data_IF_563660540619
#
_entry.id   IF_563660540619
#
_cell.length_a   1.000
_cell.length_b   1.000
_cell.length_c   1.000
_cell.angle_alpha   90.00
_cell.angle_beta   90.00
_cell.angle_gamma   90.00
#
_symmetry.space_group_name_H-M   'P 1'
#
loop_
_entity.id
_entity.type
_entity.pdbx_description
1 polymer ?
#
# COMPACT_ATOMS: atom_id res chain seq x y z
N UNK A 1 -12.98 -8.96 17.07
CA UNK A 1 -11.75 -9.27 18.04
C UNK A 1 -11.01 -7.88 16.83
N UNK A 2 -9.92 -7.19 17.38
CA UNK A 2 -8.67 -6.55 16.26
C UNK A 2 -7.95 -7.85 15.96
N UNK A 3 -8.14 -7.92 14.65
CA UNK A 3 -7.03 -9.07 13.82
C UNK A 3 -5.22 -8.16 14.60
N UNK A 4 -4.72 -9.92 14.67
CA UNK A 4 -3.02 -9.83 15.14
C UNK A 4 -1.72 -9.26 14.02
N UNK A 5 -2.84 -9.21 12.86
CA UNK A 5 -1.46 -8.95 11.66
C UNK A 5 -1.51 -7.69 11.62
N UNK A 6 -0.05 -7.06 11.72
CA UNK A 6 -0.29 -5.73 11.25
C UNK A 6 0.17 -4.77 12.65
N UNK A 7 0.17 -5.49 13.73
CA UNK A 7 0.51 -5.59 15.21
C UNK A 7 2.29 -5.59 14.82
N UNK A 8 3.42 -4.84 16.29
CA UNK A 8 4.51 -4.96 16.12
C UNK A 8 4.75 -6.02 17.18
N UNK A 9 5.81 -6.72 17.21
CA UNK A 9 6.66 -7.61 18.37
C UNK A 9 6.01 -7.32 20.15
N UNK A 10 6.34 -6.00 19.91
CA UNK A 10 5.66 -5.19 21.32
C UNK A 10 4.33 -5.26 22.21
N UNK A 11 3.27 -5.21 20.75
CA UNK A 11 2.00 -5.42 20.79
C UNK A 11 1.72 -6.62 21.14
N UNK A 12 1.76 -7.60 19.97
CA UNK A 12 1.59 -9.15 20.19
C UNK A 12 2.78 -10.00 21.29
N UNK A 13 3.27 -8.93 21.93
CA UNK A 13 3.59 -9.48 23.58
C UNK A 13 3.13 -9.27 24.39
N UNK A 14 2.95 -7.93 24.53
CA UNK A 14 1.23 -7.49 25.22
C UNK A 14 0.13 -8.40 25.29
N UNK A 15 -0.36 -8.59 24.08
CA UNK A 15 -1.31 -9.13 24.01
C UNK A 15 -1.13 -10.88 24.58
N UNK A 16 0.43 -11.28 24.06
CA UNK A 16 -0.05 -13.13 24.37
C UNK A 16 0.16 -13.06 26.24
N UNK A 17 0.69 -12.02 27.04
CA UNK A 17 0.69 -12.07 28.36
C UNK A 17 -0.53 -11.44 28.72
N UNK A 18 -1.57 -10.75 28.41
CA UNK A 18 -3.04 -10.46 28.40
C UNK A 18 -3.31 -11.83 28.77
N UNK A 19 -3.51 -12.47 27.65
CA UNK A 19 -3.99 -14.00 27.13
C UNK A 19 -3.43 -15.29 28.06
N UNK A 20 -2.50 -14.83 29.51
CA UNK A 20 -2.04 -15.57 30.30
C UNK A 20 -0.62 -16.44 30.07
N UNK A 21 -0.10 -16.13 29.09
CA UNK A 21 1.07 -16.65 28.36
C UNK A 21 2.55 -16.07 29.15
N UNK A 22 3.72 -16.61 29.20
CA UNK A 22 4.69 -16.05 29.43
C UNK A 22 5.39 -14.94 27.93
N UNK A 23 6.45 -13.64 28.52
CA UNK A 23 5.94 -12.64 27.98
C UNK A 23 7.00 -13.02 26.23
N UNK A 24 7.61 -14.25 26.76
CA UNK A 24 8.71 -14.59 25.68
C UNK A 24 7.76 -15.48 24.18
N UNK A 25 6.70 -15.91 24.67
CA UNK A 25 5.76 -16.56 23.47
C UNK A 25 5.61 -15.21 22.70
N UNK A 26 5.72 -14.08 22.99
CA UNK A 26 5.03 -13.07 22.06
C UNK A 26 6.13 -13.19 20.87
N UNK A 27 7.29 -13.06 20.74
CA UNK A 27 8.33 -13.53 19.86
C UNK A 27 8.09 -14.51 19.09
N UNK A 28 7.50 -15.84 19.53
CA UNK A 28 7.26 -16.84 19.28
C UNK A 28 5.77 -16.53 17.79
N UNK A 29 5.09 -15.80 18.77
CA UNK A 29 3.65 -15.39 18.05
C UNK A 29 4.00 -14.63 16.88
N UNK A 30 4.94 -13.77 16.97
CA UNK A 30 5.52 -12.61 15.91
C UNK A 30 6.02 -13.69 14.91
N UNK A 31 6.70 -14.70 14.86
CA UNK A 31 7.46 -15.42 14.04
C UNK A 31 6.64 -16.51 13.23
N UNK A 32 5.60 -16.93 14.12
CA UNK A 32 4.42 -17.56 13.24
C UNK A 32 3.88 -16.49 12.32
N UNK A 33 3.29 -15.32 12.50
CA UNK A 33 2.30 -14.20 11.91
C UNK A 33 3.51 -13.73 10.32
N UNK A 34 4.59 -13.51 11.21
CA UNK A 34 5.49 -12.82 9.89
C UNK A 34 6.19 -13.73 8.83
N UNK A 35 6.95 -14.34 9.49
CA UNK A 35 7.97 -15.43 8.63
C UNK A 35 6.93 -16.66 8.72
N UNK A 36 6.36 -17.44 8.85
CA UNK A 36 5.69 -18.58 8.53
C UNK A 36 4.11 -18.34 7.51
N UNK A 37 3.70 -16.94 8.25
CA UNK A 37 2.55 -16.91 7.46
C UNK A 37 1.56 -17.39 7.87
N UNK A 38 0.59 -17.56 8.89
CA UNK A 38 0.20 -18.09 9.51
C UNK A 38 -1.49 -17.43 9.16
N UNK A 39 -2.54 -17.96 8.82
CA UNK A 39 -4.20 -17.76 8.42
C UNK A 39 -4.67 -18.07 9.38
N UNK A 40 -4.11 -19.49 11.01
CA UNK A 40 -5.16 -18.96 12.11
C UNK A 40 -4.19 -19.51 13.29
N UNK A 41 -4.74 -18.86 14.06
CA UNK A 41 -3.71 -19.04 15.59
C UNK A 41 -4.04 -20.83 15.65
N UNK A 42 -4.97 -21.43 15.57
CA UNK A 42 -4.93 -23.36 16.20
C UNK A 42 -3.55 -23.48 14.66
N UNK A 43 -3.09 -22.64 14.25
CA UNK A 43 -1.91 -23.39 13.48
C UNK A 43 -0.31 -23.72 14.27
N UNK A 44 -0.62 -22.76 15.21
CA UNK A 44 0.50 -22.25 16.19
C UNK A 44 1.16 -23.24 16.92
N UNK A 45 1.57 -24.42 16.49
CA UNK A 45 1.81 -25.21 17.11
C UNK A 45 2.86 -25.80 18.46
N UNK A 46 3.75 -24.61 18.30
CA UNK A 46 4.45 -24.61 19.20
C UNK A 46 4.00 -24.01 20.86
N UNK A 47 2.48 -23.66 20.30
CA UNK A 47 1.51 -23.29 21.62
C UNK A 47 0.48 -25.02 22.46
N UNK A 48 0.26 -24.86 23.05
CA UNK A 48 -0.20 -25.83 23.71
C UNK A 48 -2.01 -26.14 23.06
N UNK A 49 -2.42 -27.05 22.90
CA UNK A 49 -3.49 -27.29 22.11
C UNK A 49 -4.70 -26.87 22.51
N UNK A 50 -4.70 -27.03 24.38
CA UNK A 50 -5.52 -26.38 24.92
C UNK A 50 -5.91 -24.71 24.99
N UNK A 51 -4.47 -24.31 24.90
CA UNK A 51 -4.74 -22.41 24.56
C UNK A 51 -4.80 -22.22 23.48
N UNK A 52 -4.62 -22.84 22.36
CA UNK A 52 -5.11 -22.78 20.68
C UNK A 52 -6.39 -22.56 20.43
N UNK A 53 -7.23 -23.62 21.36
CA UNK A 53 -8.58 -23.60 21.21
C UNK A 53 -9.44 -22.74 22.26
N UNK A 54 -9.00 -21.95 23.16
CA UNK A 54 -9.09 -20.85 23.63
C UNK A 54 -9.53 -19.51 22.93
N UNK A 55 -8.07 -19.68 21.99
CA UNK A 55 -7.82 -18.01 21.06
C UNK A 55 -8.63 -18.66 20.06
N UNK A 56 -8.96 -19.56 18.97
CA UNK A 56 -9.23 -20.20 18.14
C UNK A 56 -10.12 -19.17 17.13
N UNK A 57 -10.96 -18.45 17.96
CA UNK A 57 -11.87 -17.05 17.39
C UNK A 57 -10.85 -15.85 17.41
N UNK A 58 -9.67 -15.47 17.60
CA UNK A 58 -9.39 -14.35 16.97
C UNK A 58 -8.34 -14.44 16.23
N UNK A 59 -9.24 -13.66 15.23
CA UNK A 59 -8.50 -13.80 13.60
C UNK A 59 -6.77 -12.97 13.31
N UNK A 60 -6.38 -14.03 12.67
CA UNK A 60 -5.25 -13.70 12.30
C UNK A 60 -5.19 -12.10 11.73
N UNK A 61 -6.32 -11.82 10.11
CA UNK A 61 -6.28 -11.36 9.82
C UNK A 61 -6.06 -11.40 8.31
N UNK A 62 -5.59 -12.74 7.82
CA UNK A 62 -5.23 -12.95 5.99
C UNK A 62 -6.69 -13.10 5.31
N UNK A 63 -6.52 -12.74 4.20
CA UNK A 63 -7.40 -12.63 3.42
C UNK A 63 -7.77 -13.87 2.79
N UNK A 64 -8.91 -14.16 1.89
CA UNK A 64 -8.58 -15.54 0.88
C UNK A 64 -8.83 -15.47 0.01
N UNK A 65 -8.04 -15.87 -0.51
CA UNK A 65 -7.40 -15.90 -2.39
C UNK A 65 -8.63 -16.29 -3.21
N UNK A 66 -9.75 -15.80 -3.37
CA UNK A 66 -10.57 -15.50 -4.63
C UNK A 66 -10.46 -15.80 -5.50
N UNK A 67 -9.12 -15.26 -6.71
CA UNK A 67 -9.13 -15.40 -7.82
C UNK A 67 -7.15 -15.19 -7.80
N UNK A 68 -6.88 -16.40 -8.48
CA UNK A 68 -5.06 -15.78 -9.26
C UNK A 68 -5.02 -16.16 -10.95
N UNK A 69 -4.30 -15.12 -11.34
CA UNK A 69 -4.14 -15.48 -12.45
C UNK A 69 -2.88 -14.82 -12.80
N UNK A 70 -2.02 -15.56 -14.06
CA UNK A 70 -0.75 -15.62 -14.04
C UNK A 70 -0.67 -14.89 -16.16
N UNK A 71 0.41 -14.24 -15.73
CA UNK A 71 1.07 -13.82 -17.26
C UNK A 71 1.95 -14.71 -17.63
N UNK A 72 2.06 -14.27 -19.16
CA UNK A 72 3.47 -15.26 -19.68
C UNK A 72 4.83 -15.08 -19.06
N UNK A 73 4.91 -13.74 -18.86
CA UNK A 73 6.08 -12.95 -18.23
C UNK A 73 6.47 -13.55 -16.54
N UNK A 74 5.56 -14.36 -15.88
CA UNK A 74 5.69 -14.33 -14.48
C UNK A 74 4.71 -13.38 -13.87
N UNK A 75 4.13 -12.05 -13.77
CA UNK A 75 3.21 -11.38 -13.09
C UNK A 75 2.18 -11.65 -13.13
N UNK A 76 1.60 -12.56 -11.59
CA UNK A 76 0.78 -12.57 -10.80
C UNK A 76 -0.14 -11.48 -10.15
N UNK A 77 -1.61 -11.95 -10.94
CA UNK A 77 -2.48 -10.54 -10.00
C UNK A 77 -3.55 -11.46 -9.09
N UNK A 78 -3.83 -11.85 -8.13
CA UNK A 78 -4.63 -11.55 -6.87
C UNK A 78 -6.13 -10.71 -6.49
N UNK A 79 -7.15 -11.66 -6.84
CA UNK A 79 -7.98 -11.34 -6.11
C UNK A 79 -8.28 -11.15 -4.93
N UNK A 80 -8.53 -11.02 -3.78
CA UNK A 80 -8.50 -11.06 -2.12
C UNK A 80 -9.59 -10.44 -1.68
N UNK A 81 -9.96 -11.48 -1.32
CA UNK A 81 -11.88 -11.77 -0.42
C UNK A 81 -11.09 -11.10 0.97
N UNK A 82 -11.44 -9.90 0.93
CA UNK A 82 -11.73 -9.66 2.74
C UNK A 82 -12.58 -10.42 3.42
N UNK A 83 -12.44 -9.84 5.00
CA UNK A 83 -13.07 -10.61 5.73
C UNK A 83 -14.91 -9.92 5.77
N UNK A 84 -15.03 -8.56 5.34
CA UNK A 84 -16.52 -8.37 4.37
C UNK A 84 -17.02 -8.58 3.51
N UNK A 85 -16.21 -9.05 2.83
CA UNK A 85 -16.73 -10.12 1.23
C UNK A 85 -16.00 -9.23 0.44
N UNK A 86 -15.46 -8.09 1.07
CA UNK A 86 -15.36 -7.32 -0.63
C UNK A 86 -14.23 -8.11 -1.18
N UNK A 87 -13.61 -7.68 -2.28
CA UNK A 87 -12.73 -7.89 -2.72
C UNK A 87 -11.82 -7.15 -3.22
N UNK A 88 -10.18 -6.89 -3.32
CA UNK A 88 -8.99 -5.99 -3.50
C UNK A 88 -8.46 -6.56 -4.52
N UNK A 89 -7.64 -5.83 -4.98
CA UNK A 89 -6.42 -6.52 -6.13
C UNK A 89 -4.74 -6.71 -5.46
N UNK A 90 -4.44 -7.17 -5.70
CA UNK A 90 -3.18 -7.17 -5.50
C UNK A 90 -2.22 -7.97 -6.41
N UNK A 91 -0.89 -7.34 -6.88
CA UNK A 91 -0.17 -7.63 -8.36
C UNK A 91 1.34 -8.20 -7.48
N UNK A 92 1.69 -8.92 -7.45
CA UNK A 92 3.29 -9.35 -7.54
C UNK A 92 3.89 -9.66 -8.63
N UNK A 93 4.89 -8.71 -9.29
CA UNK A 93 5.42 -8.35 -10.17
C UNK A 93 6.96 -8.87 -10.28
N UNK A 94 6.68 -10.41 -10.30
CA UNK A 94 8.68 -10.52 -10.68
C UNK A 94 9.67 -10.04 -11.61
N UNK A 95 11.33 -9.72 -11.17
CA UNK A 95 12.19 -9.62 -12.09
C UNK A 95 13.39 -10.50 -11.65
N UNK A 96 14.39 -10.29 -12.94
CA UNK A 96 15.83 -11.12 -12.22
C UNK A 96 16.13 -10.91 -10.87
N UNK A 97 16.09 -9.59 -10.29
CA UNK A 97 16.68 -9.21 -8.98
C UNK A 97 15.98 -8.91 -7.80
N UNK A 98 14.28 -8.51 -8.31
CA UNK A 98 13.88 -8.21 -7.09
C UNK A 98 11.78 -8.73 -7.20
N UNK A 99 11.15 -9.07 -6.05
CA UNK A 99 9.73 -9.32 -6.28
C UNK A 99 8.88 -7.77 -6.09
N UNK A 100 8.57 -7.30 -6.70
CA UNK A 100 7.72 -6.17 -6.56
C UNK A 100 5.91 -6.56 -6.20
N UNK A 101 5.71 -6.02 -4.55
CA UNK A 101 4.13 -6.42 -4.69
C UNK A 101 3.31 -4.87 -5.14
N UNK A 102 2.56 -4.79 -5.85
CA UNK A 102 1.64 -3.26 -5.94
C UNK A 102 0.73 -3.46 -5.35
N UNK A 103 0.05 -3.39 -3.83
CA UNK A 103 -0.67 -2.98 -3.06
C UNK A 103 -2.18 -2.25 -3.15
N UNK A 104 -2.87 -2.54 -2.84
CA UNK A 104 -4.59 -1.59 -2.85
C UNK A 104 -4.39 -0.78 -1.34
N UNK A 105 -4.77 0.18 -1.23
CA UNK A 105 -5.37 1.08 0.17
C UNK A 105 -6.29 1.13 0.52
N UNK A 106 -7.76 0.92 -0.91
CA UNK A 106 -9.01 1.00 -0.38
C UNK A 106 -9.83 0.20 -0.88
N UNK A 107 -10.64 -0.24 -0.79
CA UNK A 107 -11.96 -1.21 -1.51
C UNK A 107 -12.55 -0.02 -2.59
N UNK A 108 -12.42 0.34 -4.16
CA UNK A 108 -12.24 1.32 -4.72
C UNK A 108 -11.66 2.77 -4.94
N UNK A 109 -12.38 3.46 -5.36
CA UNK A 109 -11.27 5.20 -5.66
C UNK A 109 -11.82 6.19 -5.67
N UNK A 110 -11.79 7.28 -4.60
CA UNK A 110 -13.15 8.78 -4.61
C UNK A 110 -12.60 9.45 -5.93
N UNK A 111 -11.53 9.22 -6.13
CA UNK A 111 -10.90 9.82 -7.12
C UNK A 111 -11.22 10.35 -8.44
N UNK A 112 -12.31 8.83 -8.88
CA UNK A 112 -12.91 9.09 -10.09
C UNK A 112 -11.58 9.32 -11.46
N UNK A 113 -10.62 8.73 -11.42
CA UNK A 113 -9.61 9.72 -12.41
C UNK A 113 -10.34 8.67 -14.08
N UNK A 114 -10.50 9.52 -15.25
CA UNK A 114 -11.13 8.77 -16.08
C UNK A 114 -10.50 7.83 -16.37
N UNK A 115 -8.92 7.69 -16.39
CA UNK A 115 -7.98 6.56 -17.27
C UNK A 115 -8.07 5.39 -16.63
N UNK A 116 -8.94 5.55 -15.08
CA UNK A 116 -8.77 4.37 -13.68
C UNK A 116 -10.12 3.37 -13.83
N UNK A 117 -9.58 2.18 -14.47
CA UNK A 117 -10.53 1.21 -13.85
C UNK A 117 -11.65 1.43 -12.15
N UNK A 118 -10.69 1.50 -11.53
CA UNK A 118 -10.83 1.82 -9.65
C UNK A 118 -11.59 3.18 -9.68
N UNK A 119 -11.35 3.71 -10.05
CA UNK A 119 -12.22 5.03 -10.05
C UNK A 119 -13.97 4.91 -10.54
N UNK A 120 -13.55 4.75 -11.57
CA UNK A 120 -15.35 3.97 -12.19
C UNK A 120 -16.13 3.00 -11.40
N UNK A 121 -15.55 2.17 -10.28
CA UNK A 121 -16.37 0.96 -9.79
C UNK A 121 -16.67 1.93 -8.08
N UNK A 122 -16.41 3.35 -7.97
CA UNK A 122 -16.65 4.29 -6.84
C UNK A 122 -15.90 3.93 -5.43
N UNK A 123 -16.37 4.33 -4.52
CA UNK A 123 -15.18 4.20 -3.21
C UNK A 123 -15.92 3.31 -2.10
N UNK A 124 -15.51 2.34 -1.55
CA UNK A 124 -16.82 1.42 -0.62
C UNK A 124 -15.57 2.04 0.53
N UNK A 125 -14.53 1.26 0.97
CA UNK A 125 -14.53 1.66 2.05
C UNK A 125 -12.70 1.88 2.45
N UNK A 126 -11.92 2.31 3.41
CA UNK A 126 -10.88 2.13 3.40
C UNK A 126 -10.21 0.69 3.84
N UNK A 127 -8.90 0.35 3.60
CA UNK A 127 -8.59 -1.17 4.18
C UNK A 127 -7.89 -0.74 5.22
N UNK A 128 -7.63 -1.62 6.19
CA UNK A 128 -7.05 -1.50 7.90
C UNK A 128 -5.59 -1.94 7.22
N UNK A 129 -4.74 -1.93 8.31
CA UNK A 129 -3.78 -2.10 8.51
C UNK A 129 -3.25 -3.73 7.91
N UNK A 130 -3.78 -4.07 8.21
CA UNK A 130 -3.50 -5.65 8.43
C UNK A 130 -3.96 -6.43 7.21
N UNK A 131 -5.46 -5.46 6.42
CA UNK A 131 -5.61 -6.03 4.95
C UNK A 131 -4.36 -5.66 4.23
N UNK A 132 -3.44 -4.63 4.07
CA UNK A 132 -3.24 -3.86 3.55
C UNK A 132 -1.30 -4.88 3.77
N UNK A 133 -0.89 -5.24 5.07
CA UNK A 133 0.01 -6.55 4.98
C UNK A 133 0.21 -7.24 4.48
N UNK A 134 -1.18 -7.79 4.26
CA UNK A 134 -1.89 -8.84 4.46
C UNK A 134 -1.46 -9.76 2.46
N UNK A 135 -1.78 -8.77 1.82
CA UNK A 135 -1.34 -8.69 0.53
C UNK A 135 -0.05 -8.96 0.24
N UNK A 136 0.87 -8.86 0.64
CA UNK A 136 2.27 -8.87 1.01
C UNK A 136 2.45 -10.25 1.30
N UNK A 137 2.41 -10.15 2.33
CA UNK A 137 2.44 -11.97 2.87
C UNK A 137 1.72 -13.22 2.18
N UNK A 138 0.93 -12.57 1.22
CA UNK A 138 -0.05 -13.81 0.12
C UNK A 138 0.86 -13.67 -0.82
N UNK A 139 1.59 -13.12 -1.39
CA UNK A 139 2.19 -12.63 -2.68
C UNK A 139 3.71 -13.49 -2.51
N UNK A 140 4.24 -13.14 -1.10
CA UNK A 140 5.43 -13.41 -0.83
C UNK A 140 5.40 -15.30 -0.35
N UNK A 141 4.10 -15.71 -0.13
CA UNK A 141 3.87 -16.79 0.31
C UNK A 141 3.59 -17.84 -1.09
N UNK A 142 2.59 -17.43 -2.15
CA UNK A 142 2.41 -18.23 -3.38
C UNK A 142 3.77 -17.71 -4.08
N UNK A 143 4.92 -17.04 -4.31
CA UNK A 143 5.81 -16.97 -5.07
C UNK A 143 7.13 -17.42 -4.36
N UNK A 144 6.77 -18.05 -3.16
CA UNK A 144 7.75 -18.90 -2.36
C UNK A 144 9.30 -17.79 -2.04
N UNK A 145 9.53 -16.59 -2.44
CA UNK A 145 10.51 -15.24 -2.74
C UNK A 145 9.87 -14.66 -1.61
N UNK A 146 10.81 -14.34 -1.21
CA UNK A 146 10.82 -12.69 -0.51
C UNK A 146 10.42 -11.89 -1.03
N UNK A 147 9.45 -10.85 -0.49
CA UNK A 147 9.18 -9.58 -1.07
C UNK A 147 10.42 -8.65 -1.31
N UNK A 148 10.72 -7.95 -2.08
CA UNK A 148 11.80 -6.73 -1.75
C UNK A 148 11.33 -5.17 -1.81
N UNK A 149 10.32 -5.06 -2.88
CA UNK A 149 9.82 -3.80 -3.18
C UNK A 149 7.91 -3.42 -2.87
N UNK A 150 7.78 -2.47 -2.75
CA UNK A 150 6.22 -2.57 -2.23
C UNK A 150 6.00 -0.97 -3.27
N UNK A 151 4.62 -1.01 -4.02
CA UNK A 151 4.31 0.22 -4.69
C UNK A 151 2.51 0.16 -4.19
N UNK A 152 2.46 1.80 -3.70
CA UNK A 152 1.16 2.02 -3.27
C UNK A 152 0.54 2.34 -4.63
N UNK A 153 0.09 1.81 -5.39
CA UNK A 153 -0.46 1.82 -6.89
C UNK A 153 -1.50 0.92 -7.24
N UNK A 154 -2.10 0.01 -6.38
CA UNK A 154 -3.00 -0.77 -6.29
C UNK A 154 -4.58 0.00 -6.32
N UNK A 155 -5.60 -0.20 -5.77
CA UNK A 155 -6.24 -0.03 -5.58
C UNK A 155 -6.20 1.45 -4.60
N UNK A 156 -7.24 2.50 -4.53
CA UNK A 156 -7.25 3.35 -3.53
C UNK A 156 -6.64 4.39 -4.09
N UNK A 157 -6.59 5.45 -3.12
CA UNK A 157 -5.93 6.92 -3.01
C UNK A 157 -5.39 6.70 -1.79
N UNK A 158 -3.74 6.23 -1.36
CA UNK A 158 -3.33 5.80 -0.74
C UNK A 158 -3.59 7.49 1.07
N UNK A 159 -3.32 8.50 0.43
CA UNK A 159 -3.15 9.78 0.72
C UNK A 159 -4.59 9.84 1.86
N UNK A 160 -5.49 9.44 1.34
CA UNK A 160 -7.07 9.36 1.97
C UNK A 160 -7.16 8.14 2.60
N UNK A 161 -5.87 6.97 3.16
CA UNK A 161 -6.04 6.12 4.13
C UNK A 161 -5.01 6.11 4.78
N UNK A 162 -4.21 7.46 5.11
CA UNK A 162 -2.92 7.91 5.37
C UNK A 162 -2.85 7.10 6.82
N UNK A 163 -3.60 6.85 8.02
CA UNK A 163 -3.34 6.19 9.13
C UNK A 163 -2.51 4.71 9.28
N UNK A 164 -3.68 4.13 8.50
CA UNK A 164 -3.42 2.62 7.53
C UNK A 164 -2.25 2.42 7.01
N UNK A 165 -2.41 3.06 6.23
CA UNK A 165 -0.86 2.98 5.43
C UNK A 165 0.46 3.40 6.21
N UNK A 166 0.44 4.36 6.85
CA UNK A 166 1.54 4.99 7.44
C UNK A 166 1.84 3.46 8.48
N UNK A 167 0.97 3.16 9.36
CA UNK A 167 1.03 2.19 9.89
C UNK A 167 1.54 0.69 9.23
N UNK A 168 1.00 0.18 8.06
CA UNK A 168 1.42 -0.70 7.02
C UNK A 168 2.82 -0.29 6.61
N UNK A 169 3.50 0.67 6.64
CA UNK A 169 4.64 1.04 6.09
C UNK A 169 5.34 0.56 7.46
N UNK A 170 5.55 0.83 8.39
CA UNK A 170 6.46 0.53 9.51
C UNK A 170 5.91 -0.50 9.99
N UNK A 171 5.10 -1.47 9.71
CA UNK A 171 5.17 -3.18 9.89
C UNK A 171 5.40 -3.67 9.18
N UNK A 172 5.55 -3.19 7.97
CA UNK A 172 6.19 -3.89 6.93
C UNK A 172 7.70 -3.64 6.86
N UNK A 173 8.36 -2.07 7.50
CA UNK A 173 9.81 -2.36 7.49
C UNK A 173 10.73 -2.93 8.74
N UNK A 174 9.42 -2.95 9.83
CA UNK A 174 9.86 -3.60 11.09
C UNK A 174 9.49 -5.15 11.19
N UNK A 175 8.50 -5.83 10.66
CA UNK A 175 8.38 -6.87 11.29
C UNK A 175 8.26 -8.04 9.68
N UNK A 176 8.08 -7.66 9.08
CA UNK A 176 8.61 -8.26 7.48
C UNK A 176 9.70 -7.71 7.10
N UNK A 177 10.71 -6.83 7.44
CA UNK A 177 12.00 -6.54 7.04
C UNK A 177 12.64 -5.75 5.84
N UNK A 178 11.07 -5.17 5.64
CA UNK A 178 11.56 -4.47 4.16
C UNK A 178 12.00 -3.33 4.06
N UNK A 179 13.12 -2.47 3.79
CA UNK A 179 13.44 -1.48 3.90
C UNK A 179 12.74 -0.61 3.09
N UNK A 180 12.15 0.93 4.01
CA UNK A 180 11.16 1.90 3.31
C UNK A 180 12.15 2.32 2.37
N UNK A 181 13.35 2.50 1.87
CA UNK A 181 13.83 3.31 0.76
C UNK A 181 12.94 2.21 -0.72
N UNK A 182 12.45 0.88 -0.37
CA UNK A 182 12.19 0.12 -1.52
C UNK A 182 10.78 -0.18 -1.77
N UNK A 183 9.89 1.09 -0.77
CA UNK A 183 8.60 1.26 -1.13
C UNK A 183 8.19 2.98 -1.77
N UNK A 184 6.90 2.59 -2.58
CA UNK A 184 6.74 3.85 -3.45
C UNK A 184 5.19 4.21 -2.98
N UNK A 185 5.34 5.25 -2.38
CA UNK A 185 3.85 5.70 -1.68
C UNK A 185 3.23 6.78 -2.99
N UNK A 186 2.24 6.45 -3.95
CA UNK A 186 1.72 7.19 -4.82
C UNK A 186 0.55 7.89 -4.29
N UNK A 187 0.42 9.11 -4.82
CA UNK A 187 -0.85 10.11 -4.80
C UNK A 187 -1.19 10.69 -5.86
N UNK A 188 -2.26 10.93 -6.50
CA UNK A 188 -3.02 11.88 -6.76
C UNK A 188 -2.81 14.02 -6.50
N UNK A 189 -2.54 13.75 -5.48
CA UNK A 189 -1.85 14.82 -4.66
C UNK A 189 -3.68 16.14 -4.32
N UNK A 190 -3.42 15.24 -3.18
CA UNK A 190 -4.99 16.18 -2.26
C UNK A 190 -4.49 17.44 -1.98
N UNK A 191 -4.88 18.06 -1.98
CA UNK A 191 -4.48 19.45 -1.24
C UNK A 191 -4.33 19.08 0.59
N UNK A 192 -3.51 19.43 1.15
CA UNK A 192 -2.62 19.33 2.48
C UNK A 192 -2.41 17.95 2.94
N UNK A 193 -2.34 16.83 2.17
CA UNK A 193 -2.61 15.61 2.26
C UNK A 193 -0.22 15.25 2.35
N UNK A 194 -0.01 15.95 1.03
CA UNK A 194 1.22 15.68 0.93
C UNK A 194 2.51 16.44 1.99
N UNK A 195 1.51 17.36 2.51
CA UNK A 195 2.41 18.05 4.06
C UNK A 195 2.02 16.98 5.05
N UNK A 196 1.03 16.84 5.26
CA UNK A 196 0.65 15.97 6.70
C UNK A 196 1.54 14.47 6.38
N UNK A 197 1.89 14.28 5.10
CA UNK A 197 3.05 12.67 5.13
C UNK A 197 4.22 12.74 5.32
N UNK A 198 4.63 14.46 4.83
CA UNK A 198 5.64 15.06 5.34
C UNK A 198 6.03 14.31 6.67
N UNK A 199 4.93 15.06 7.73
CA UNK A 199 5.28 15.30 9.31
C UNK A 199 5.63 13.52 9.87
N UNK A 200 5.24 12.65 8.97
CA UNK A 200 5.59 11.43 9.50
C UNK A 200 7.32 11.21 9.33
N UNK A 201 7.88 11.79 8.66
CA UNK A 201 9.31 11.72 8.31
C UNK A 201 9.65 10.40 7.62
N UNK A 202 9.16 9.81 6.89
CA UNK A 202 8.97 8.39 6.58
C UNK A 202 10.06 8.58 5.08
N UNK A 203 11.16 7.17 5.03
CA UNK A 203 11.82 7.17 4.18
C UNK A 203 11.16 6.07 2.39
N UNK A 204 10.07 6.21 2.52
CA UNK A 204 9.40 6.20 1.38
C UNK A 204 9.76 7.07 0.32
N UNK A 205 9.57 6.78 -1.23
CA UNK A 205 9.36 7.15 -1.97
C UNK A 205 8.23 7.99 -2.49
N UNK A 206 8.04 9.32 -2.70
CA UNK A 206 6.81 9.79 -2.64
C UNK A 206 6.66 9.93 -4.37
N UNK A 207 5.84 8.96 -4.74
CA UNK A 207 5.30 9.15 -6.50
C UNK A 207 4.34 10.32 -6.37
N UNK A 208 4.11 10.71 -7.06
CA UNK A 208 3.08 11.89 -7.76
C UNK A 208 2.16 11.73 -9.05
N UNK A 209 1.06 11.47 -9.20
CA UNK A 209 0.42 10.80 -10.24
C UNK A 209 -0.15 11.80 -10.95
N UNK A 210 0.31 12.51 -11.50
CA UNK A 210 0.86 13.94 -12.26
C UNK A 210 -0.22 13.68 -13.85
N UNK A 211 0.37 13.41 -14.59
CA UNK A 211 -0.75 12.84 -16.08
C UNK A 211 -0.49 14.09 -16.76
N UNK A 212 -0.60 14.74 -16.47
CA UNK A 212 -1.10 16.11 -17.51
C UNK A 212 0.38 17.22 -17.15
N UNK A 213 0.69 17.94 -18.37
CA UNK A 213 1.12 19.24 -18.54
C UNK A 213 1.14 20.79 -18.60
N UNK A 214 -0.19 20.60 -18.56
CA UNK A 214 -1.49 21.96 -17.72
C UNK A 214 -2.48 21.39 -17.30
N UNK A 215 -3.16 22.44 -16.24
CA UNK A 215 -4.89 22.42 -15.54
C UNK A 215 -5.39 21.78 -16.70
N UNK A 216 -6.01 22.40 -17.59
CA UNK A 216 -6.87 21.84 -18.81
C UNK A 216 -6.67 20.73 -18.85
N UNK A 217 -5.64 20.03 -19.30
CA UNK A 217 -5.65 18.66 -19.48
C UNK A 217 -5.78 18.06 -18.20
N UNK A 218 -5.30 17.98 -17.19
CA UNK A 218 -5.31 17.93 -15.82
C UNK A 218 -6.53 17.45 -15.40
N UNK A 219 -7.72 18.49 -15.58
CA UNK A 219 -8.68 18.28 -15.12
C UNK A 219 -9.69 17.26 -15.89
N UNK A 220 -9.36 17.04 -16.97
CA UNK A 220 -10.08 16.24 -18.04
C UNK A 220 -9.89 15.03 -17.54
N UNK A 221 -8.39 14.68 -16.89
CA UNK A 221 -7.64 12.99 -16.79
C UNK A 221 -8.17 12.26 -15.22
N UNK A 222 -7.61 13.38 -14.12
CA UNK A 222 -8.49 13.60 -13.21
C UNK A 222 -9.47 14.78 -12.55
N UNK A 223 -10.91 14.22 -12.25
CA UNK A 223 -11.19 15.10 -12.72
C UNK A 223 -11.79 16.23 -11.10
N UNK A 224 -11.25 15.60 -10.10
CA UNK A 224 -11.13 16.54 -8.66
C UNK A 224 -10.34 17.39 -8.60
N UNK A 225 -9.54 17.33 -9.72
CA UNK A 225 -8.27 18.29 -10.26
C UNK A 225 -8.84 19.80 -10.81
N UNK A 226 -10.30 20.14 -10.54
CA UNK A 226 -10.59 21.26 -10.73
C UNK A 226 -11.17 22.35 -9.59
N UNK A 227 -10.64 21.34 -9.01
CA UNK A 227 -10.99 21.98 -6.75
C UNK A 227 -9.48 22.53 -6.90
N UNK A 228 -8.31 21.95 -6.89
CA UNK A 228 -7.22 22.69 -6.69
C UNK A 228 -6.56 23.17 -7.54
N UNK A 229 -5.27 23.80 -8.01
CA UNK A 229 -4.76 24.06 -8.77
C UNK A 229 -3.33 23.59 -8.97
N UNK A 230 -3.00 23.16 -10.30
CA UNK A 230 -1.41 22.23 -10.36
C UNK A 230 -0.57 22.85 -9.62
N UNK A 231 -0.56 24.28 -9.64
CA UNK A 231 0.55 25.25 -8.89
C UNK A 231 0.46 25.03 -7.66
N UNK A 232 -0.46 24.47 -7.20
CA UNK A 232 -0.73 23.98 -5.77
C UNK A 232 0.09 22.87 -5.26
N UNK A 233 -0.08 22.10 -6.37
CA UNK A 233 0.63 20.78 -5.73
C UNK A 233 1.66 20.65 -6.19
N UNK A 234 2.35 21.51 -7.41
CA UNK A 234 3.66 21.33 -7.01
C UNK A 234 4.60 22.24 -5.87
N UNK A 235 3.89 23.37 -5.46
CA UNK A 235 4.21 23.66 -4.47
C UNK A 235 4.22 22.86 -2.90
N UNK A 236 3.38 22.18 -3.24
CA UNK A 236 3.31 21.09 -1.67
C UNK A 236 4.09 20.15 -1.98
N UNK A 237 4.57 19.56 -3.15
CA UNK A 237 6.03 18.65 -3.57
C UNK A 237 7.11 19.54 -3.02
N UNK A 238 7.07 20.23 -3.51
CA UNK A 238 8.21 21.30 -2.79
C UNK A 238 8.47 21.51 -1.53
N UNK A 239 7.60 21.92 -0.43
CA UNK A 239 7.30 21.62 0.77
C UNK A 239 7.76 20.49 1.26
N UNK A 240 7.25 19.22 0.92
CA UNK A 240 7.66 17.95 0.96
C UNK A 240 9.00 17.38 0.81
N UNK A 241 9.75 18.09 -0.20
CA UNK A 241 11.21 18.07 -0.20
C UNK A 241 12.42 18.69 0.75
N UNK A 242 11.66 20.18 0.73
CA UNK A 242 12.36 20.66 1.69
C UNK A 242 12.11 20.06 3.30
N UNK A 243 11.32 19.65 3.70
CA UNK A 243 10.97 19.17 4.85
C UNK A 243 11.38 17.85 5.70
N UNK A 244 11.53 16.73 4.59
CA UNK A 244 12.01 15.78 4.31
C UNK A 244 13.44 15.22 3.73
N UNK A 245 13.80 16.08 2.62
CA UNK A 245 14.91 16.00 1.73
C UNK A 245 15.24 14.78 0.82
N UNK A 246 13.79 14.40 0.64
CA UNK A 246 12.96 13.22 -0.01
C UNK A 246 12.87 13.40 -1.28
N UNK A 247 13.69 13.38 -2.58
CA UNK A 247 13.06 13.05 -3.56
C UNK A 247 11.62 12.81 -4.36
N UNK A 248 10.80 13.66 -4.64
CA UNK A 248 9.63 13.31 -5.47
C UNK A 248 9.68 12.72 -7.27
N UNK A 249 8.79 11.14 -7.25
CA UNK A 249 9.21 11.01 -8.44
C UNK A 249 7.12 11.47 -9.50
N UNK A 250 7.54 11.38 -10.38
CA UNK A 250 6.18 11.85 -10.47
C UNK A 250 5.56 10.67 -12.27
N UNK A 251 4.29 10.49 -11.73
CA UNK A 251 4.15 9.37 -12.74
C UNK A 251 3.39 10.11 -13.54
N UNK A 252 3.50 10.15 -15.46
CA UNK A 252 2.88 10.29 -16.06
C UNK A 252 2.50 9.15 -17.24
N UNK A 253 1.29 8.88 -17.17
CA UNK A 253 0.78 8.23 -18.21
C UNK A 253 0.34 8.83 -19.99
N UNK A 254 1.05 8.43 -20.82
CA UNK A 254 0.85 8.65 -21.76
C UNK A 254 -0.02 8.09 -22.52
N UNK A 255 -1.20 9.36 -23.00
CA UNK A 255 -2.31 8.72 -24.13
C UNK A 255 -2.51 9.62 -25.23
N UNK A 256 -2.45 8.60 -26.27
CA UNK A 256 -2.17 8.69 -27.85
C UNK A 256 -3.15 10.35 -27.80
N UNK A 257 -2.42 11.30 -28.44
CA UNK A 257 -2.74 12.42 -28.98
C UNK A 257 -3.40 13.35 -28.13
N UNK A 258 -3.78 12.71 -26.77
CA UNK A 258 -4.02 13.80 -25.64
C UNK A 258 -3.23 14.55 -24.90
N UNK A 259 -2.25 13.87 -24.58
CA UNK A 259 -1.12 14.18 -23.00
C UNK A 259 0.72 13.62 -23.69
N UNK A 260 0.70 13.34 -25.05
CA UNK A 260 2.07 12.64 -25.42
C UNK A 260 2.45 13.05 -26.43
N UNK A 261 1.99 15.29 -26.78
CA UNK A 261 2.68 15.55 -28.12
C UNK A 261 3.88 16.57 -27.33
N UNK A 262 4.58 16.49 -28.58
CA UNK A 262 6.03 17.66 -27.80
C UNK A 262 5.50 18.74 -27.16
N UNK A 263 4.38 19.18 -27.62
CA UNK A 263 4.20 20.28 -27.07
C UNK A 263 4.27 20.38 -25.09
N UNK A 264 2.97 19.19 -24.76
CA UNK A 264 3.30 18.97 -23.03
C UNK A 264 4.92 18.05 -22.88
N UNK A 265 5.42 17.89 -23.69
CA UNK A 265 7.24 17.39 -23.06
C UNK A 265 7.80 18.62 -22.63
N UNK A 266 7.44 19.89 -23.87
CA UNK A 266 8.04 20.99 -23.17
C UNK A 266 7.23 21.45 -22.30
N UNK A 267 6.25 21.63 -22.43
CA UNK A 267 5.69 22.18 -20.85
C UNK A 267 5.91 21.61 -19.50
N UNK A 268 5.85 20.54 -19.73
CA UNK A 268 6.29 19.24 -18.48
C UNK A 268 7.48 20.29 -18.30
N UNK A 269 8.40 20.29 -18.94
CA UNK A 269 9.91 20.63 -18.59
C UNK A 269 10.21 21.98 -18.19
N UNK A 270 9.45 23.23 -18.42
CA UNK A 270 8.58 24.45 -18.01
C UNK A 270 8.60 24.56 -16.60
N UNK A 271 8.22 23.82 -16.42
CA UNK A 271 7.09 23.50 -14.73
C UNK A 271 8.56 23.65 -14.02
N UNK A 272 9.60 23.17 -14.02
CA UNK A 272 10.66 22.80 -12.79
C UNK A 272 10.27 22.05 -11.64
N UNK A 273 9.59 21.16 -12.40
CA UNK A 273 9.44 20.12 -11.58
C UNK A 273 9.98 19.53 -9.77
N UNK A 274 10.05 19.79 -8.91
CA UNK A 274 10.29 19.98 -7.87
C UNK A 274 11.79 19.10 -7.55
N UNK A 275 12.59 20.19 -7.71
CA UNK A 275 14.31 19.76 -7.38
C UNK A 275 14.75 20.31 -5.68
#
# INVERSE_FOLDING_TARGET
>A
MQPLLGQSLEQLTAWVTGQGQPAYRGKQLHQWIYDKGVRTLGDITVFSKAWRTQIEAVPVGRSHLHFRSQAPDGTIKYLLRLQDGNIIEAVGIPTAKRLTVCVSSQVGCPMACDFCATGKGGFLRNLDTHEIVDQVLTVQEDFGQRVSNIVFMGMGEPLLNTDSVVAAIHSLNTDVGIGQRNMTLSTVGIPGHIRRLGEHHLQVTLAVSLHASNQAQREQLIPSARQYRLEALLAECQDYVATTGRRVSFEYILLAGLNDRPEHAAELADRRLAA
#
